data_IF_954413653983
#
_entry.id   IF_954413653983
#
_cell.length_a   1.000
_cell.length_b   1.000
_cell.length_c   1.000
_cell.angle_alpha   90.00
_cell.angle_beta   90.00
_cell.angle_gamma   90.00
#
_symmetry.space_group_name_H-M   'P 1'
#
loop_
_entity.id
_entity.type
_entity.pdbx_description
1 polymer ?
#
# COMPACT_ATOMS: atom_id res chain seq x y z
N UNK A 1 -21.08 1.50 -19.77
CA UNK A 1 -20.63 2.86 -19.64
C UNK A 1 -20.87 2.96 -18.08
N UNK A 2 -19.91 2.86 -17.38
CA UNK A 2 -20.17 3.01 -15.63
C UNK A 2 -20.20 4.76 -15.40
N UNK A 3 -21.30 5.27 -14.85
CA UNK A 3 -21.24 6.04 -14.57
C UNK A 3 -19.86 7.25 -13.56
N UNK A 4 -18.76 8.03 -14.27
CA UNK A 4 -17.92 8.44 -12.80
C UNK A 4 -17.99 9.66 -12.40
N UNK A 5 -19.51 10.49 -12.26
CA UNK A 5 -20.20 11.37 -11.33
C UNK A 5 -21.12 10.47 -10.27
N UNK A 6 -21.43 9.12 -10.89
CA UNK A 6 -21.65 8.37 -9.03
C UNK A 6 -20.90 8.24 -8.22
N UNK A 7 -19.43 7.83 -8.66
CA UNK A 7 -18.57 7.39 -8.32
C UNK A 7 -17.66 8.14 -7.27
N UNK A 8 -18.03 9.46 -8.06
CA UNK A 8 -17.10 10.71 -7.32
C UNK A 8 -17.87 10.75 -5.87
N UNK A 9 -19.45 10.91 -6.39
CA UNK A 9 -20.38 11.17 -5.34
C UNK A 9 -20.23 10.43 -3.56
N UNK A 10 -19.77 8.99 -4.29
CA UNK A 10 -19.80 8.22 -3.55
C UNK A 10 -18.24 8.00 -2.76
N UNK A 11 -17.78 8.89 -3.31
CA UNK A 11 -15.91 8.71 -2.73
C UNK A 11 -16.33 9.85 -1.72
N UNK A 12 -16.68 11.28 -2.09
CA UNK A 12 -17.24 12.31 -1.19
C UNK A 12 -17.66 12.32 -0.05
N UNK A 13 -18.75 11.22 -0.23
CA UNK A 13 -19.66 10.97 0.64
C UNK A 13 -19.12 9.63 1.65
N UNK A 14 -18.22 8.72 1.63
CA UNK A 14 -17.29 7.97 2.39
C UNK A 14 -16.92 8.26 3.61
N UNK A 15 -16.49 9.88 4.12
CA UNK A 15 -15.66 10.15 4.82
C UNK A 15 -17.63 10.02 6.03
N UNK A 16 -18.38 11.31 5.53
CA UNK A 16 -19.77 11.00 6.29
C UNK A 16 -20.34 10.10 6.24
N UNK A 17 -19.97 8.60 5.40
CA UNK A 17 -20.93 7.75 6.01
C UNK A 17 -19.95 6.47 7.03
N UNK A 18 -18.62 6.87 7.14
CA UNK A 18 -17.24 6.50 7.91
C UNK A 18 -17.94 6.70 9.48
N UNK A 19 -18.14 8.25 9.24
CA UNK A 19 -18.53 8.62 10.91
C UNK A 19 -19.91 8.13 11.42
N UNK A 20 -20.69 8.19 10.57
CA UNK A 20 -22.06 7.63 11.12
C UNK A 20 -22.02 6.00 11.39
N UNK A 21 -21.08 5.55 10.77
CA UNK A 21 -20.63 3.88 11.53
C UNK A 21 -19.98 3.82 12.86
N UNK A 22 -19.09 4.53 12.38
CA UNK A 22 -18.24 5.08 13.84
C UNK A 22 -19.19 5.19 15.11
N UNK A 23 -19.66 6.36 15.32
CA UNK A 23 -20.54 6.90 15.86
C UNK A 23 -21.68 5.91 16.37
N UNK A 24 -22.08 5.25 15.56
CA UNK A 24 -23.19 3.93 15.89
C UNK A 24 -22.97 2.83 16.53
N UNK A 25 -21.60 2.30 16.23
CA UNK A 25 -20.44 1.56 17.10
C UNK A 25 -20.22 1.74 17.89
N UNK A 26 -19.73 3.21 18.21
CA UNK A 26 -18.94 3.67 19.24
C UNK A 26 -20.31 3.32 20.38
N UNK A 27 -21.08 4.04 20.48
CA UNK A 27 -22.14 4.39 20.93
C UNK A 27 -22.89 3.23 21.67
N UNK A 28 -23.54 2.46 20.24
CA UNK A 28 -24.39 1.32 20.22
C UNK A 28 -23.79 -0.06 20.98
N UNK A 29 -22.20 -0.27 20.76
CA UNK A 29 -21.21 -1.47 21.79
C UNK A 29 -20.20 -1.22 22.30
N UNK A 30 -19.97 0.24 22.70
CA UNK A 30 -18.93 0.46 23.05
C UNK A 30 -17.76 0.36 22.66
N UNK A 31 -17.55 0.11 21.43
CA UNK A 31 -16.55 -0.82 20.68
C UNK A 31 -16.06 0.67 19.28
N UNK A 32 -15.47 1.24 20.53
CA UNK A 32 -14.27 2.27 20.02
C UNK A 32 -13.32 2.35 19.49
N UNK A 33 -12.68 1.09 19.61
CA UNK A 33 -11.30 0.49 19.17
C UNK A 33 -11.72 0.06 18.00
N UNK A 34 -12.28 -1.11 17.63
CA UNK A 34 -12.46 -1.61 16.30
C UNK A 34 -13.19 -0.62 15.69
N UNK A 35 -14.04 0.13 15.76
CA UNK A 35 -14.52 1.33 15.36
C UNK A 35 -13.78 2.24 14.09
N UNK A 36 -12.68 2.47 14.73
CA UNK A 36 -11.46 3.02 14.09
C UNK A 36 -11.33 2.14 12.30
N UNK A 37 -11.99 1.26 11.75
CA UNK A 37 -12.00 0.34 10.73
C UNK A 37 -12.97 0.99 9.93
N UNK A 38 -13.75 1.62 10.22
CA UNK A 38 -14.50 2.28 9.58
C UNK A 38 -13.73 3.27 8.60
N UNK A 39 -13.14 4.30 9.14
CA UNK A 39 -12.23 5.21 8.92
C UNK A 39 -11.42 4.70 7.54
N UNK A 40 -10.77 3.62 7.43
CA UNK A 40 -9.96 2.63 6.57
C UNK A 40 -10.87 2.10 5.53
N UNK A 41 -12.32 2.35 5.23
CA UNK A 41 -12.94 2.47 4.19
C UNK A 41 -12.44 3.86 2.84
N UNK A 42 -12.76 4.86 4.01
CA UNK A 42 -11.73 6.04 3.14
C UNK A 42 -10.78 6.00 1.80
N UNK A 43 -9.77 5.46 2.49
CA UNK A 43 -8.48 5.34 1.27
C UNK A 43 -8.95 3.71 0.33
N UNK A 44 -10.31 2.98 0.94
CA UNK A 44 -10.03 1.59 0.14
C UNK A 44 -11.04 2.22 -0.94
N UNK A 45 -12.01 2.90 -0.71
CA UNK A 45 -13.42 3.34 -1.40
C UNK A 45 -12.96 3.69 -2.98
N UNK A 46 -11.77 4.23 -3.21
CA UNK A 46 -11.66 4.48 -4.69
C UNK A 46 -10.24 3.48 -5.41
N UNK A 47 -10.35 2.38 -4.62
CA UNK A 47 -9.93 1.06 -4.84
C UNK A 47 -10.61 0.25 -5.48
N UNK A 48 -12.04 -0.02 -4.31
CA UNK A 48 -12.93 -0.72 -5.11
C UNK A 48 -13.83 -0.41 -6.43
N UNK A 49 -13.70 0.83 -6.52
CA UNK A 49 -14.43 1.91 -7.46
C UNK A 49 -13.83 1.15 -8.77
N UNK A 50 -12.29 0.80 -8.76
CA UNK A 50 -11.81 0.42 -9.78
C UNK A 50 -10.71 1.76 -10.66
N UNK A 51 -11.16 2.43 -9.95
CA UNK A 51 -10.30 3.68 -10.34
C UNK A 51 -8.50 3.28 -10.83
N UNK A 52 -7.83 2.51 -10.17
CA UNK A 52 -6.80 2.34 -10.15
C UNK A 52 -6.30 0.36 -10.56
N UNK A 53 -5.19 0.03 -10.77
CA UNK A 53 -5.16 -1.47 -10.71
C UNK A 53 -4.66 -1.56 -9.66
N UNK A 54 -5.31 -2.70 -8.51
CA UNK A 54 -4.62 -3.06 -7.24
C UNK A 54 -3.22 -4.09 -7.79
N UNK A 55 -2.28 -3.30 -7.17
CA UNK A 55 -1.00 -3.62 -6.69
C UNK A 55 -1.30 -3.59 -5.42
N UNK A 56 -0.94 -5.09 -4.75
CA UNK A 56 -1.15 -5.77 -3.96
C UNK A 56 0.62 -5.24 -3.04
N UNK A 57 0.52 -3.99 -3.04
CA UNK A 57 2.04 -3.95 -2.41
C UNK A 57 2.12 -4.31 -1.06
N UNK A 58 3.53 -4.85 -0.92
CA UNK A 58 3.54 -5.38 0.94
C UNK A 58 2.83 -5.01 1.72
N UNK A 59 2.54 -3.39 2.13
CA UNK A 59 2.03 -2.66 2.63
C UNK A 59 0.40 -3.12 3.06
N UNK A 60 -0.07 -2.94 1.87
CA UNK A 60 -1.58 -3.69 2.18
C UNK A 60 -1.50 -5.14 2.65
N UNK A 61 -0.90 -5.99 2.41
CA UNK A 61 -1.03 -7.26 2.97
C UNK A 61 -0.71 -6.65 4.46
N UNK A 62 0.29 -6.21 5.00
CA UNK A 62 0.64 -5.66 6.08
C UNK A 62 -0.79 -5.14 6.94
N UNK A 63 -1.61 -4.37 6.12
CA UNK A 63 -2.43 -3.19 6.89
C UNK A 63 -3.65 -5.00 6.65
N UNK A 64 -4.43 -5.47 6.11
CA UNK A 64 -5.25 -6.67 6.08
C UNK A 64 -4.70 -7.93 7.60
N UNK A 65 -3.00 -8.11 7.48
CA UNK A 65 -2.98 -8.73 8.66
C UNK A 65 -2.77 -7.97 9.90
N UNK A 66 -2.89 -6.67 10.03
CA UNK A 66 -3.07 -6.12 11.68
C UNK A 66 -4.39 -5.89 11.42
N UNK A 67 -5.58 -5.80 10.49
CA UNK A 67 -7.14 -5.71 10.24
C UNK A 67 -7.26 -7.15 11.66
N UNK A 68 -6.62 -7.85 10.87
CA UNK A 68 -7.27 -9.12 11.36
C UNK A 68 -6.90 -9.46 12.76
N UNK A 69 -5.62 -9.56 12.95
CA UNK A 69 -5.24 -9.02 15.03
C UNK A 69 -5.67 -8.09 15.70
N UNK A 70 -5.87 -7.16 15.00
CA UNK A 70 -6.66 -5.89 15.89
C UNK A 70 -8.01 -6.92 16.20
N UNK A 71 -8.56 -6.99 15.44
CA UNK A 71 -10.37 -8.53 15.39
C UNK A 71 -10.33 -9.23 16.59
N UNK A 72 -9.57 -10.18 16.68
CA UNK A 72 -9.53 -11.23 16.70
C UNK A 72 -8.74 -10.87 18.56
N UNK A 73 -7.77 -9.98 19.04
CA UNK A 73 -7.64 -9.87 20.15
C UNK A 73 -7.64 -8.46 20.40
N UNK A 74 -7.99 -7.68 20.08
CA UNK A 74 -8.38 -6.10 20.59
C UNK A 74 -6.41 -5.70 20.76
N UNK A 75 -5.45 -6.03 20.10
CA UNK A 75 -4.31 -6.13 20.29
C UNK A 75 -4.13 -4.57 19.42
N UNK A 76 -4.64 -4.11 19.33
CA UNK A 76 -4.51 -2.53 18.44
C UNK A 76 -3.26 -1.87 19.04
N UNK A 77 -2.86 -1.85 20.38
CA UNK A 77 -1.97 -0.82 20.83
C UNK A 77 -0.72 -1.94 20.46
N UNK A 78 -0.19 -3.09 20.82
CA UNK A 78 0.82 -3.97 20.11
C UNK A 78 1.05 -4.41 18.84
N UNK A 79 -0.22 -4.27 18.38
CA UNK A 79 -0.36 -4.59 16.76
C UNK A 79 0.68 -3.63 15.42
N UNK A 80 0.75 -2.30 16.16
CA UNK A 80 1.47 -1.38 15.46
C UNK A 80 3.41 -2.44 15.13
N UNK A 81 4.00 -2.73 15.66
CA UNK A 81 4.93 -3.78 15.11
C UNK A 81 4.85 -4.26 13.97
N UNK A 82 3.78 -4.48 13.78
CA UNK A 82 3.57 -5.20 12.42
C UNK A 82 3.91 -4.36 11.43
N UNK A 83 4.03 -2.70 11.12
CA UNK A 83 4.11 -2.19 10.19
C UNK A 83 5.23 -1.64 10.31
N UNK A 84 6.84 -2.20 11.30
CA UNK A 84 7.74 -2.03 10.85
C UNK A 84 8.18 -3.43 10.08
N UNK A 85 7.37 -4.14 10.45
CA UNK A 85 8.04 -5.38 9.08
C UNK A 85 8.31 -4.38 7.76
N UNK A 86 7.14 -3.76 7.29
CA UNK A 86 7.30 -2.50 5.87
C UNK A 86 9.25 -2.13 5.40
N UNK A 87 9.26 -1.09 6.64
CA UNK A 87 10.70 -1.23 6.60
C UNK A 87 12.14 -2.20 6.36
N UNK A 88 12.11 -3.05 7.27
CA UNK A 88 12.49 -4.23 8.03
C UNK A 88 12.53 -4.81 6.03
N UNK A 89 11.62 -5.20 5.67
CA UNK A 89 11.46 -5.92 3.89
C UNK A 89 12.22 -5.07 3.23
N UNK A 90 12.47 -3.67 3.04
CA UNK A 90 12.85 -3.00 2.41
C UNK A 90 14.37 -3.23 2.31
N UNK A 91 14.70 -2.92 3.75
CA UNK A 91 15.89 -3.13 3.77
C UNK A 91 16.61 -4.49 3.73
N UNK A 92 15.99 -5.51 3.62
CA UNK A 92 16.17 -6.88 3.15
C UNK A 92 16.63 -7.13 2.30
N UNK A 93 15.35 -6.62 1.26
CA UNK A 93 15.30 -6.23 -0.17
C UNK A 93 15.67 -5.34 -1.29
N UNK A 94 17.00 -4.76 -0.03
CA UNK A 94 17.56 -3.65 -0.45
C UNK A 94 18.65 -4.20 -1.51
N UNK A 95 18.38 -3.91 -2.92
CA UNK A 95 19.56 -4.13 -3.96
C UNK A 95 21.22 -4.17 -3.25
N UNK A 96 21.66 -5.25 -3.22
CA UNK A 96 22.82 -5.01 -2.78
C UNK A 96 23.58 -3.99 -3.70
N UNK A 97 24.63 -2.97 -2.73
CA UNK A 97 25.23 -2.72 -4.02
C UNK A 97 26.12 -2.87 -5.14
N UNK A 98 26.36 -4.00 -4.56
CA UNK A 98 27.29 -4.97 -5.95
C UNK A 98 27.36 -5.02 -7.08
N UNK A 99 25.61 -5.54 -6.64
CA UNK A 99 24.75 -5.73 -8.20
C UNK A 99 24.47 -4.77 -8.93
N UNK A 100 24.52 -3.57 -8.28
CA UNK A 100 24.25 -2.07 -9.44
C UNK A 100 25.85 -1.87 -9.99
N UNK A 101 26.88 -2.09 -9.04
CA UNK A 101 27.98 -1.88 -10.04
C UNK A 101 28.35 -2.64 -10.97
N UNK A 102 28.06 -4.63 -10.99
CA UNK A 102 28.37 -4.93 -11.61
C UNK A 102 27.46 -4.68 -13.54
N UNK A 103 26.28 -4.22 -12.92
CA UNK A 103 25.02 -3.73 -14.25
C UNK A 103 25.66 -2.27 -14.18
N UNK A 104 26.48 -1.07 -14.15
CA UNK A 104 26.97 -0.45 -14.71
C UNK A 104 28.37 -0.60 -14.98
N UNK A 105 29.29 -1.78 -14.59
CA UNK A 105 30.35 -2.13 -15.29
C UNK A 105 30.23 -2.78 -16.80
N UNK A 106 29.36 -3.68 -16.50
CA UNK A 106 28.52 -3.86 -18.12
C UNK A 106 27.96 -3.07 -19.31
N UNK A 107 27.07 -2.79 -18.66
CA UNK A 107 27.20 -1.29 -19.37
C UNK A 107 28.45 -0.50 -20.23
N UNK A 108 28.88 0.39 -19.10
CA UNK A 108 30.33 0.75 -19.61
C UNK A 108 30.59 0.06 -21.11
N UNK A 109 31.45 -1.15 -20.67
CA UNK A 109 32.02 -2.34 -21.26
C UNK A 109 31.67 -2.27 -23.07
N UNK A 110 29.91 -2.56 -22.68
CA UNK A 110 29.78 -2.71 -24.37
C UNK A 110 29.76 -1.49 -24.80
N UNK A 111 29.49 0.07 -24.47
CA UNK A 111 29.63 1.18 -24.98
C UNK A 111 30.97 1.24 -25.82
N UNK A 112 32.35 0.84 -24.84
CA UNK A 112 33.39 1.12 -25.82
C UNK A 112 33.33 -0.01 -26.52
N UNK A 113 32.74 -1.20 -26.88
CA UNK A 113 32.73 -1.80 -27.88
C UNK A 113 32.21 -1.87 -28.88
N UNK A 114 30.78 -0.90 -29.39
CA UNK A 114 29.91 -0.33 -30.01
C UNK A 114 30.77 1.01 -30.90
N UNK A 115 31.71 1.47 -30.17
CA UNK A 115 32.24 2.68 -30.67
C UNK A 115 33.44 2.21 -31.23
N UNK A 116 34.26 1.76 -30.96
CA UNK A 116 35.63 0.56 -31.42
C UNK A 116 35.10 -0.20 -33.09
N UNK A 117 34.15 -0.69 -33.33
CA UNK A 117 33.60 -1.57 -34.37
C UNK A 117 32.89 -0.25 -35.17
N UNK A 118 32.62 0.92 -34.88
CA UNK A 118 31.98 1.61 -36.01
C UNK A 118 32.88 2.51 -36.10
N UNK A 119 34.30 2.41 -36.06
CA UNK A 119 34.89 3.47 -36.17
C UNK A 119 35.84 2.67 -37.59
N UNK A 120 36.05 0.88 -37.81
CA UNK A 120 36.68 0.38 -38.67
C UNK A 120 35.76 0.28 -40.18
N UNK A 121 34.75 1.02 -40.46
CA UNK A 121 33.98 0.63 -41.66
C UNK A 121 34.24 2.26 -42.22
#
# INVERSE_FOLDING_TARGET
MFNYNRQRRVVAATPMISLIVFLTLGFGWNLWHPGWIAFLAIPIMPFIVGLKKLRLTYPLVVIIAYLIMGLAWDLWHPGWIIFLTIPVFQILTAPNPADKMKSIKVKSKTIIIDSDDNDEE
#
